data_IF_261754425508
#
_entry.id   IF_261754425508
#
_cell.length_a   1.000
_cell.length_b   1.000
_cell.length_c   1.000
_cell.angle_alpha   90.00
_cell.angle_beta   90.00
_cell.angle_gamma   90.00
#
_symmetry.space_group_name_H-M   'P 1'
#
loop_
_entity.id
_entity.type
_entity.pdbx_description
1 polymer ?
#
# COMPACT_ATOMS: atom_id res chain seq x y z
N UNK A 1 -7.69 -19.39 -18.47
CA UNK A 1 -6.32 -18.83 -19.40
C UNK A 1 -5.42 -19.93 -19.17
N UNK A 2 -4.51 -19.71 -20.37
CA UNK A 2 -3.48 -20.92 -20.05
C UNK A 2 -2.49 -20.57 -19.72
N UNK A 3 -1.15 -20.97 -19.52
CA UNK A 3 0.09 -20.71 -19.04
C UNK A 3 0.66 -19.54 -19.26
N UNK A 4 0.51 -19.17 -20.25
CA UNK A 4 1.54 -18.08 -20.80
C UNK A 4 0.94 -16.96 -20.45
N UNK A 5 -0.47 -16.95 -20.18
CA UNK A 5 -1.33 -15.97 -19.63
C UNK A 5 -0.92 -15.76 -18.82
N UNK A 6 -0.89 -16.85 -17.83
CA UNK A 6 -1.10 -16.67 -16.03
C UNK A 6 0.72 -16.03 -16.09
N UNK A 7 1.63 -16.84 -16.66
CA UNK A 7 3.42 -15.75 -16.61
C UNK A 7 3.05 -14.57 -16.93
N UNK A 8 2.36 -13.93 -17.87
CA UNK A 8 2.00 -12.78 -18.19
C UNK A 8 1.81 -11.90 -17.08
N UNK A 9 0.59 -12.02 -16.59
CA UNK A 9 -0.15 -11.37 -15.06
C UNK A 9 0.70 -11.68 -14.46
N UNK A 10 1.89 -12.54 -13.84
CA UNK A 10 2.50 -12.54 -12.64
C UNK A 10 3.99 -11.52 -13.24
N UNK A 11 4.06 -11.26 -14.38
CA UNK A 11 5.35 -10.78 -14.84
C UNK A 11 4.97 -9.13 -14.73
N UNK A 12 3.85 -9.14 -14.91
CA UNK A 12 2.93 -7.48 -15.01
C UNK A 12 2.87 -7.40 -13.41
N UNK A 13 2.84 -8.24 -12.98
CA UNK A 13 2.56 -7.31 -11.39
C UNK A 13 3.49 -7.44 -10.54
N UNK A 14 4.69 -8.63 -10.58
CA UNK A 14 5.47 -9.07 -9.77
C UNK A 14 6.82 -8.51 -10.14
N UNK A 15 7.27 -8.35 -11.21
CA UNK A 15 8.80 -8.18 -11.89
C UNK A 15 9.00 -6.59 -11.18
N UNK A 16 9.60 -6.41 -10.99
CA UNK A 16 10.75 -5.15 -10.39
C UNK A 16 9.49 -4.67 -8.90
N UNK A 17 8.90 -5.34 -8.54
CA UNK A 17 7.93 -5.28 -7.28
C UNK A 17 8.83 -4.47 -6.13
N UNK A 18 8.62 -3.36 -5.62
CA UNK A 18 9.16 -2.99 -4.29
C UNK A 18 7.84 -2.56 -3.12
N UNK A 19 8.27 -2.53 -2.49
CA UNK A 19 7.50 -2.03 -0.88
C UNK A 19 7.56 -0.80 -0.68
N UNK A 20 6.39 0.21 -0.21
CA UNK A 20 6.79 1.58 -0.34
C UNK A 20 5.21 1.61 0.86
N UNK A 21 5.41 2.99 1.29
CA UNK A 21 4.64 3.00 3.13
C UNK A 21 3.97 3.96 2.86
N UNK A 22 3.19 4.14 3.67
CA UNK A 22 1.77 5.30 3.80
C UNK A 22 0.60 5.07 5.33
N UNK A 23 1.59 6.38 5.79
CA UNK A 23 1.23 6.20 6.76
C UNK A 23 0.13 7.51 7.50
N UNK A 24 -0.90 7.25 7.86
CA UNK A 24 -2.22 7.97 8.18
C UNK A 24 -3.10 7.48 9.33
N UNK A 25 -3.85 8.37 9.93
CA UNK A 25 -3.95 7.70 11.38
C UNK A 25 -5.77 8.45 10.64
N UNK A 26 -6.47 7.07 11.22
CA UNK A 26 -8.26 6.64 11.10
C UNK A 26 -8.57 6.43 12.02
N UNK A 27 -10.25 6.02 11.83
CA UNK A 27 -10.92 5.75 12.56
C UNK A 27 -10.91 4.52 12.60
N UNK A 28 -11.59 3.24 13.94
CA UNK A 28 -11.06 2.05 14.09
C UNK A 28 -12.36 1.31 13.04
N UNK A 29 -13.23 2.71 12.96
CA UNK A 29 -14.70 2.56 12.01
C UNK A 29 -14.22 2.28 10.39
N UNK A 30 -13.60 2.70 9.86
CA UNK A 30 -12.70 3.11 8.48
C UNK A 30 -12.19 1.42 8.47
N UNK A 31 -10.73 1.41 9.39
CA UNK A 31 -9.83 0.38 9.45
C UNK A 31 -10.85 -0.79 9.10
N UNK A 32 -12.02 -1.16 9.86
CA UNK A 32 -12.50 -2.22 9.89
C UNK A 32 -13.41 -2.82 8.55
N UNK A 33 -13.39 -1.98 7.76
CA UNK A 33 -13.90 -1.77 6.41
C UNK A 33 -13.27 -2.70 5.29
N UNK A 34 -11.76 -2.52 5.75
CA UNK A 34 -10.87 -3.57 4.81
C UNK A 34 -10.95 -4.74 5.49
N UNK A 35 -10.96 -5.97 4.12
CA UNK A 35 -10.88 -7.30 4.17
C UNK A 35 -9.93 -7.89 3.42
N UNK A 36 -8.93 -8.88 4.06
CA UNK A 36 -8.21 -9.72 3.23
C UNK A 36 -9.18 -10.24 2.06
N UNK A 37 -8.11 -10.21 0.99
CA UNK A 37 -8.75 -10.67 -0.92
C UNK A 37 -9.62 -9.59 -1.34
N UNK A 38 -10.50 -8.22 -0.56
CA UNK A 38 -11.05 -7.60 -1.18
C UNK A 38 -10.11 -6.50 -2.34
N UNK A 39 -10.73 -6.62 -3.42
CA UNK A 39 -10.01 -5.44 -4.23
C UNK A 39 -10.43 -3.95 -4.25
N UNK A 40 -9.83 -2.88 -3.74
CA UNK A 40 -10.25 -1.70 -3.60
C UNK A 40 -9.62 -0.91 -5.03
N UNK A 41 -10.30 0.52 -5.19
CA UNK A 41 -10.00 0.89 -6.02
C UNK A 41 -9.60 2.17 -5.96
N UNK A 42 -8.46 2.92 -5.85
CA UNK A 42 -8.08 4.43 -5.53
C UNK A 42 -8.33 5.12 -6.79
N UNK A 43 -9.27 5.99 -6.26
CA UNK A 43 -9.71 7.59 -7.43
C UNK A 43 -8.78 8.49 -7.50
N UNK A 44 -8.21 8.97 -6.67
CA UNK A 44 -7.04 9.66 -6.12
C UNK A 44 -5.71 9.32 -6.91
N UNK A 45 -4.11 10.00 -6.88
CA UNK A 45 -3.52 9.75 -7.14
C UNK A 45 -2.69 9.34 -5.56
N UNK A 46 -2.46 8.15 -5.58
CA UNK A 46 -1.67 7.14 -4.39
C UNK A 46 -0.07 7.83 -4.14
N UNK A 47 -0.08 8.79 -2.96
CA UNK A 47 1.46 9.40 -2.44
C UNK A 47 1.76 8.39 -1.57
N UNK A 48 2.98 7.60 -1.29
CA UNK A 48 3.79 7.47 -0.48
C UNK A 48 5.14 7.38 -0.58
N UNK A 49 5.69 6.47 0.14
CA UNK A 49 7.65 6.64 0.51
C UNK A 49 7.98 5.33 0.07
N UNK A 50 9.30 5.95 0.05
CA UNK A 50 10.23 4.37 0.27
C UNK A 50 10.98 4.31 1.45
N UNK A 51 10.82 5.45 1.99
CA UNK A 51 11.35 5.64 3.50
C UNK A 51 10.37 4.83 4.26
N UNK A 52 10.94 3.56 5.02
CA UNK A 52 9.82 2.97 6.08
C UNK A 52 11.02 2.87 7.31
N UNK A 53 9.81 3.72 8.35
CA UNK A 53 10.29 4.07 9.86
C UNK A 53 9.62 3.24 10.80
N UNK A 54 9.46 3.56 11.89
CA UNK A 54 8.50 3.86 13.09
C UNK A 54 7.30 4.07 12.70
N UNK A 55 5.96 3.83 12.99
CA UNK A 55 4.63 3.91 13.26
C UNK A 55 4.33 4.98 14.37
N UNK A 56 3.75 5.95 14.06
CA UNK A 56 3.30 7.04 15.14
C UNK A 56 1.69 7.25 14.92
N UNK A 57 1.20 7.16 14.23
CA UNK A 57 -0.28 7.10 13.55
C UNK A 57 -0.44 5.38 13.95
N UNK A 58 -1.87 5.06 13.90
CA UNK A 58 -2.40 3.97 14.39
C UNK A 58 -2.64 3.05 13.42
N UNK A 59 -2.42 3.69 11.52
CA UNK A 59 -2.01 3.01 10.32
C UNK A 59 -1.12 3.20 9.51
N UNK A 60 -0.98 2.26 8.93
CA UNK A 60 0.05 1.86 7.63
C UNK A 60 -0.58 1.08 6.64
N UNK A 61 -0.46 1.82 5.53
CA UNK A 61 -1.24 1.32 4.15
C UNK A 61 0.91 0.82 3.70
N UNK A 62 0.90 -1.04 3.35
CA UNK A 62 2.27 -1.30 3.19
C UNK A 62 2.00 -1.82 1.61
N UNK A 63 2.30 -0.66 0.47
CA UNK A 63 2.04 -0.53 -0.75
C UNK A 63 3.00 -1.96 -1.54
N UNK A 64 2.87 -3.16 -1.78
CA UNK A 64 3.58 -3.86 -2.69
C UNK A 64 2.87 -3.17 -4.36
N UNK A 65 4.16 -2.66 -4.69
CA UNK A 65 4.08 -1.95 -6.51
C UNK A 65 5.41 -2.54 -7.32
N UNK A 66 5.06 -2.83 -8.48
CA UNK A 66 6.20 -2.61 -9.55
C UNK A 66 6.18 -1.33 -10.70
N UNK A 67 4.63 -0.15 -10.66
CA UNK A 67 4.74 0.76 -11.16
C UNK A 67 4.88 1.98 -10.60
N UNK A 68 5.01 1.95 -9.26
CA UNK A 68 4.94 3.22 -8.81
C UNK A 68 6.85 4.20 -9.14
N UNK A 69 6.07 5.33 -9.55
CA UNK A 69 6.89 6.30 -9.81
C UNK A 69 7.78 6.99 -8.98
N UNK A 70 9.02 7.09 -8.90
CA UNK A 70 9.84 8.16 -7.90
C UNK A 70 9.58 9.52 -8.49
N UNK A 71 9.02 10.56 -7.54
CA UNK A 71 8.68 11.42 -7.61
C UNK A 71 9.95 12.25 -7.56
N UNK A 72 10.51 11.92 -6.50
CA UNK A 72 11.83 12.57 -5.68
C UNK A 72 12.71 12.57 -7.19
N UNK A 73 12.92 10.96 -7.87
CA UNK A 73 14.00 11.44 -8.61
C UNK A 73 13.88 12.68 -10.05
N UNK A 74 12.51 12.69 -9.93
CA UNK A 74 11.84 13.96 -10.97
C UNK A 74 11.88 15.60 -10.25
N UNK A 75 11.64 15.17 -9.24
CA UNK A 75 10.91 16.71 -8.43
C UNK A 75 11.91 16.68 -7.31
N UNK A 76 13.42 17.67 -7.26
CA UNK A 76 13.96 17.24 -5.86
C UNK A 76 13.69 18.16 -4.66
N UNK A 77 12.58 18.36 -4.63
CA UNK A 77 11.87 19.30 -3.54
C UNK A 77 11.42 17.68 -2.84
N UNK A 78 11.20 16.89 -3.45
CA UNK A 78 9.98 15.80 -3.02
C UNK A 78 11.43 14.53 -2.49
N UNK A 79 12.34 14.52 -2.90
CA UNK A 79 13.64 14.04 -2.26
C UNK A 79 13.56 13.50 -0.73
N UNK A 80 13.32 14.60 0.17
CA UNK A 80 13.39 14.73 1.67
C UNK A 80 12.33 14.16 1.68
N UNK A 81 11.23 13.51 1.12
CA UNK A 81 10.26 12.48 1.57
C UNK A 81 10.66 11.18 1.08
N UNK A 82 11.13 11.24 -0.16
CA UNK A 82 11.25 9.79 -0.76
C UNK A 82 9.82 9.83 -1.50
N UNK A 83 9.20 10.51 -1.71
CA UNK A 83 8.04 10.78 -2.88
C UNK A 83 7.97 9.46 -4.01
N UNK A 84 6.44 8.46 -3.68
CA UNK A 84 6.61 8.03 -4.75
C UNK A 84 5.40 7.95 -4.99
N UNK A 85 5.00 7.98 -6.42
CA UNK A 85 3.42 8.12 -6.93
C UNK A 85 2.84 6.82 -7.38
N UNK A 86 1.80 6.57 -7.23
CA UNK A 86 0.76 5.16 -8.52
C UNK A 86 -0.38 6.71 -9.15
N UNK A 87 -0.37 6.18 -9.96
CA UNK A 87 -1.92 6.63 -10.87
C UNK A 87 -2.94 6.92 -10.29
N UNK A 88 -3.73 7.74 -10.81
CA UNK A 88 -5.34 7.63 -10.65
C UNK A 88 -6.17 6.46 -11.05
N UNK A 89 -7.17 5.68 -10.82
CA UNK A 89 -7.78 4.65 -11.05
C UNK A 89 -7.24 3.41 -10.84
N UNK A 90 -5.91 3.18 -10.02
CA UNK A 90 -5.39 2.17 -9.73
C UNK A 90 -6.38 1.11 -8.45
N UNK A 91 -5.63 -0.16 -8.89
CA UNK A 91 -6.31 -1.27 -8.26
C UNK A 91 -5.63 -2.11 -7.07
N UNK A 92 -6.01 -2.31 -6.22
CA UNK A 92 -5.25 -2.72 -5.17
C UNK A 92 -6.05 -3.87 -4.50
N UNK A 93 -5.16 -4.97 -4.10
CA UNK A 93 -5.84 -6.66 -3.40
C UNK A 93 -5.41 -6.29 -2.20
N UNK A 94 -6.34 -6.30 -0.98
CA UNK A 94 -5.98 -6.11 0.80
C UNK A 94 -5.06 -8.06 0.60
N UNK A 95 -3.93 -8.08 0.89
CA UNK A 95 -3.54 -9.20 0.79
C UNK A 95 -3.44 -10.00 2.72
N UNK A 96 -2.99 -8.72 3.76
CA UNK A 96 -3.23 -8.91 4.73
C UNK A 96 -3.53 -7.85 5.38
N UNK A 97 -4.24 -7.76 6.81
CA UNK A 97 -4.44 -7.29 8.12
C UNK A 97 -3.95 -7.54 9.39
N UNK A 98 -2.88 -6.98 9.59
CA UNK A 98 -1.99 -7.19 11.16
C UNK A 98 -2.02 -5.94 11.97
N UNK A 99 -2.10 -6.43 13.33
CA UNK A 99 -2.76 -5.27 14.03
C UNK A 99 -1.76 -5.72 15.32
N UNK A 100 -0.91 -4.69 15.89
CA UNK A 100 -0.14 -5.01 17.03
C UNK A 100 -0.66 -3.64 18.00
N UNK A 101 -1.27 -4.24 19.00
CA UNK A 101 -1.35 -3.23 20.21
C UNK A 101 -2.65 -2.58 19.44
N UNK A 102 -2.41 -1.39 19.50
CA UNK A 102 -3.76 0.15 18.91
C UNK A 102 -2.73 0.43 17.09
N UNK A 103 -1.75 -0.54 16.70
CA UNK A 103 -1.25 -0.12 15.47
C UNK A 103 -1.31 -1.49 14.32
N UNK A 104 -2.36 -0.83 13.08
CA UNK A 104 -2.56 -1.33 12.28
C UNK A 104 -1.64 -0.88 11.05
N UNK A 105 -1.53 -1.93 10.45
CA UNK A 105 -0.82 -2.63 8.94
C UNK A 105 -1.98 -3.15 7.99
N UNK A 106 -2.25 -2.73 6.86
CA UNK A 106 -2.79 -2.98 5.98
C UNK A 106 -1.60 -3.51 4.80
N UNK A 107 -2.01 -4.90 4.04
CA UNK A 107 -0.76 -4.72 2.69
C UNK A 107 -1.65 -4.72 2.05
N UNK A 108 -1.18 -3.97 0.99
CA UNK A 108 -1.91 -3.81 -0.52
C UNK A 108 -0.59 -4.14 -1.55
N UNK A 109 -1.44 -4.99 -2.16
CA UNK A 109 -0.62 -5.70 -4.15
C UNK A 109 -1.53 -4.41 -4.73
N UNK A 110 -0.47 -3.68 -5.70
CA UNK A 110 -1.07 -2.94 -6.76
C UNK A 110 -1.45 -4.01 -7.92
N UNK A 111 -2.68 -4.60 -8.50
CA UNK A 111 -2.58 -5.17 -9.56
C UNK A 111 -3.07 -3.93 -10.96
N UNK A 112 -3.03 -4.59 -12.52
CA UNK A 112 -3.74 -4.34 -13.34
C UNK A 112 -4.87 -4.29 -13.04
N UNK A 113 -5.89 -3.32 -13.98
CA UNK A 113 -6.94 -3.48 -14.37
C UNK A 113 -7.44 -4.72 -14.66
N UNK A 114 -6.89 -5.44 -16.02
CA UNK A 114 -7.14 -6.32 -16.63
C UNK A 114 -7.25 -7.66 -15.95
N UNK A 115 -6.37 -7.28 -14.70
CA UNK A 115 -5.91 -8.72 -14.05
C UNK A 115 -6.49 -9.03 -12.21
N UNK A 116 -7.43 -7.98 -12.91
CA UNK A 116 -8.45 -8.04 -11.39
C UNK A 116 -9.31 -9.32 -10.88
N UNK A 117 -10.25 -10.00 -11.90
CA UNK A 117 -10.76 -10.86 -11.88
C UNK A 117 -10.09 -12.04 -11.78
N UNK A 118 -8.79 -12.45 -12.21
CA UNK A 118 -7.63 -13.21 -12.00
C UNK A 118 -7.52 -13.37 -10.48
N UNK A 119 -7.07 -12.13 -9.98
CA UNK A 119 -6.19 -11.90 -8.44
C UNK A 119 -7.71 -11.89 -7.52
N UNK A 120 -8.91 -11.79 -7.91
CA UNK A 120 -10.04 -11.98 -6.80
C UNK A 120 -10.22 -12.96 -6.39
N UNK A 121 -9.90 -14.52 -7.43
CA UNK A 121 -10.43 -16.05 -7.10
C UNK A 121 -9.61 -16.79 -6.95
N UNK A 122 -7.95 -15.91 -7.43
CA UNK A 122 -6.75 -16.39 -7.41
C UNK A 122 -5.69 -16.04 -6.16
N UNK A 123 -5.06 -16.89 -5.63
CA UNK A 123 -3.71 -16.18 -4.42
C UNK A 123 -2.11 -17.10 -5.37
N UNK A 124 -1.20 -16.42 -4.78
CA UNK A 124 -0.21 -16.92 -5.07
C UNK A 124 1.18 -17.09 -3.85
N UNK A 125 1.97 -17.85 -4.22
CA UNK A 125 3.14 -18.40 -3.19
C UNK A 125 3.93 -17.33 -2.61
N UNK A 126 3.96 -16.00 -4.55
CA UNK A 126 4.43 -14.84 -4.17
C UNK A 126 3.76 -14.07 -2.87
N UNK A 127 2.40 -13.49 -3.20
CA UNK A 127 1.55 -12.95 -2.14
C UNK A 127 1.55 -13.70 -0.71
N UNK A 128 2.21 -14.79 -0.20
CA UNK A 128 2.01 -15.44 0.89
C UNK A 128 3.76 -14.71 1.24
N UNK A 129 4.88 -15.17 0.71
CA UNK A 129 6.07 -14.26 0.73
C UNK A 129 5.96 -12.81 1.19
N UNK A 130 5.36 -12.16 0.23
CA UNK A 130 5.18 -10.68 0.52
C UNK A 130 4.20 -10.31 1.99
N UNK A 131 2.87 -11.01 2.31
CA UNK A 131 2.46 -11.10 4.08
C UNK A 131 3.65 -11.46 4.60
N UNK A 132 4.21 -12.34 4.48
CA UNK A 132 5.26 -12.91 5.92
C UNK A 132 6.82 -11.66 5.80
N UNK A 133 6.82 -11.46 5.10
CA UNK A 133 7.88 -10.23 4.97
C UNK A 133 7.82 -8.98 5.49
N UNK A 134 5.87 -8.64 5.17
CA UNK A 134 5.51 -7.73 5.60
C UNK A 134 5.23 -7.73 7.37
N UNK A 135 4.60 -8.48 7.77
CA UNK A 135 4.59 -8.94 9.13
C UNK A 135 5.92 -8.95 9.87
N UNK A 136 6.81 -9.98 9.71
CA UNK A 136 8.26 -9.30 10.41
C UNK A 136 8.30 -7.96 10.09
N UNK A 137 8.48 -7.04 8.76
CA UNK A 137 9.17 -5.73 8.71
C UNK A 137 8.23 -4.99 9.62
N UNK A 138 6.89 -4.87 9.67
CA UNK A 138 6.28 -4.18 10.86
C UNK A 138 6.77 -4.52 11.81
N UNK A 139 6.90 -5.78 12.68
CA UNK A 139 6.91 -5.81 14.12
C UNK A 139 8.27 -5.43 14.41
N UNK A 140 9.55 -5.77 13.20
CA UNK A 140 10.89 -4.13 13.84
C UNK A 140 10.67 -2.83 14.02
N UNK A 141 10.07 -2.74 12.58
CA UNK A 141 9.85 -1.16 12.64
C UNK A 141 8.99 -0.69 13.64
N UNK A 142 8.22 -0.82 14.53
CA UNK A 142 7.49 -1.16 15.19
C UNK A 142 8.74 -0.45 16.73
N UNK A 143 9.61 -0.93 16.83
CA UNK A 143 10.89 -0.60 17.44
C UNK A 143 12.23 0.62 17.44
N UNK A 144 11.51 1.14 16.12
CA UNK A 144 12.09 2.20 15.52
C UNK A 144 11.76 3.31 15.62
N UNK A 145 12.87 4.09 15.52
CA UNK A 145 12.46 5.53 15.51
C UNK A 145 11.75 6.20 14.37
N UNK A 146 10.75 6.99 14.13
CA UNK A 146 9.70 7.24 13.10
C UNK A 146 10.61 8.33 12.16
N UNK A 147 10.70 8.19 11.07
CA UNK A 147 11.28 8.84 9.73
C UNK A 147 11.11 10.19 10.18
N UNK A 148 11.64 11.29 10.65
CA UNK A 148 11.43 13.05 11.19
C UNK A 148 10.40 13.72 10.04
N UNK A 149 11.01 13.43 8.46
CA UNK A 149 10.25 14.24 7.25
C UNK A 149 8.84 13.73 6.99
N UNK A 150 8.96 12.38 7.22
CA UNK A 150 7.58 12.18 7.32
C UNK A 150 6.69 12.81 8.67
N UNK A 151 7.00 13.51 9.52
CA UNK A 151 6.06 13.59 10.76
C UNK A 151 5.82 14.86 10.70
N UNK A 152 6.37 15.89 8.97
CA UNK A 152 5.72 17.20 9.17
C UNK A 152 3.69 17.01 8.43
N UNK A 153 3.66 18.14 8.84
CA UNK A 153 2.26 18.38 8.92
C UNK A 153 2.16 18.59 7.51
N UNK A 154 2.63 18.91 6.15
CA UNK A 154 2.28 19.09 5.12
C UNK A 154 2.88 17.39 4.66
N UNK A 155 3.30 16.62 5.31
CA UNK A 155 3.16 15.09 4.77
C UNK A 155 2.39 14.39 5.07
N UNK A 156 1.64 14.41 6.50
CA UNK A 156 0.36 13.94 7.08
C UNK A 156 -0.46 14.42 6.25
N UNK A 157 -1.07 15.38 6.05
CA UNK A 157 -1.89 16.42 5.31
C UNK A 157 -2.28 15.06 3.87
N UNK A 158 -1.00 15.00 3.31
CA UNK A 158 -1.07 14.50 1.82
C UNK A 158 -1.76 13.41 2.04
N UNK A 159 -1.11 12.08 3.17
CA UNK A 159 -1.43 10.57 3.13
C UNK A 159 -2.79 9.99 4.12
N UNK A 160 -3.16 11.42 4.54
CA UNK A 160 -4.58 11.30 5.54
C UNK A 160 -6.12 10.37 5.03
N UNK A 161 -6.08 10.52 3.92
CA UNK A 161 -7.56 9.82 3.47
C UNK A 161 -7.22 8.01 2.99
N UNK A 162 -8.34 7.83 3.56
CA UNK A 162 -7.93 6.64 3.56
C UNK A 162 -7.83 5.97 2.17
N UNK A 163 -7.12 4.49 1.73
CA UNK A 163 -7.02 4.40 0.42
C UNK A 163 -8.56 3.83 -0.20
N UNK A 164 -8.81 4.07 -0.94
CA UNK A 164 -9.78 3.10 -1.79
C UNK A 164 -11.48 3.61 -1.15
N UNK A 165 -11.82 4.33 -0.72
CA UNK A 165 -12.89 4.84 -0.30
C UNK A 165 -13.11 6.44 0.43
N UNK A 166 -14.45 6.87 0.52
CA UNK A 166 -14.60 7.92 0.89
C UNK A 166 -14.06 8.37 2.56
N UNK A 167 -13.81 9.67 3.14
CA UNK A 167 -13.85 9.77 4.21
C UNK A 167 -15.08 8.78 4.98
N UNK A 168 -16.31 9.15 4.86
CA UNK A 168 -17.59 7.96 4.87
C UNK A 168 -17.29 6.54 5.18
N UNK A 169 -16.35 6.34 4.57
CA UNK A 169 -15.91 4.49 4.46
C UNK A 169 -17.29 3.79 3.33
N UNK A 170 -17.35 4.68 1.94
CA UNK A 170 -17.96 4.33 1.17
C UNK A 170 -16.70 3.59 -0.09
N UNK A 171 -16.81 2.73 -0.42
CA UNK A 171 -15.32 2.30 -1.36
C UNK A 171 -15.69 2.85 -2.95
N UNK A 172 -14.69 2.90 -3.09
CA UNK A 172 -14.66 3.45 -4.36
C UNK A 172 -14.92 1.86 -5.55
N UNK A 173 -16.04 1.64 -6.08
CA UNK A 173 -16.73 0.34 -6.70
C UNK A 173 -16.14 0.79 -8.15
#
# INVERSE_FOLDING_TARGET
>A
MDKQQIEEIFNMTFAGLALFYRDCELSQELIDKYHIGQIIQERGFTDATYKGGGLTTNLRYLIASAHAKDVAALVPQMEEYGLVMIQSGAYFKVLDIHTIDNKTQIVLLHIAEETKEFFATNSSNIEEQIVQKAREGFELKLHTQPTPCLQTEEWIDRTALPMGMSDTGEFFI
#
